data_IF_771442525551
#
_entry.id   IF_771442525551
#
_cell.length_a   1.000
_cell.length_b   1.000
_cell.length_c   1.000
_cell.angle_alpha   90.00
_cell.angle_beta   90.00
_cell.angle_gamma   90.00
#
_symmetry.space_group_name_H-M   'P 1'
#
loop_
_entity.id
_entity.type
_entity.pdbx_description
1 polymer ?
#
# COMPACT_ATOMS: atom_id res chain seq x y z
N UNK A 1 -20.05 -1.10 -0.46
CA UNK A 1 -19.06 -1.47 -0.28
C UNK A 1 -18.27 -0.66 0.40
N UNK A 2 -18.54 0.24 0.85
CA UNK A 2 -17.56 1.77 1.22
C UNK A 2 -16.54 1.51 2.20
N UNK A 3 -16.62 0.79 2.85
CA UNK A 3 -15.76 0.70 4.15
C UNK A 3 -14.15 0.33 3.66
N UNK A 4 -14.25 -1.06 2.75
CA UNK A 4 -12.75 -1.30 2.56
C UNK A 4 -12.09 -0.53 1.55
N UNK A 5 -12.50 0.04 0.81
CA UNK A 5 -11.49 1.04 -0.04
C UNK A 5 -10.49 2.31 1.08
N UNK A 6 -11.34 3.00 1.74
CA UNK A 6 -10.31 3.31 3.27
C UNK A 6 -9.48 2.60 3.59
N UNK A 7 -9.48 1.40 3.75
CA UNK A 7 -8.56 0.51 4.60
C UNK A 7 -7.63 -0.06 3.35
N UNK A 8 -7.68 -0.56 2.53
CA UNK A 8 -6.43 -0.02 0.99
C UNK A 8 -5.99 0.41 0.69
N UNK A 9 -6.68 2.07 1.13
CA UNK A 9 -5.79 2.95 0.33
C UNK A 9 -5.31 3.92 1.75
N UNK A 10 -5.61 3.19 3.21
CA UNK A 10 -4.69 3.79 3.69
C UNK A 10 -3.48 2.65 3.92
N UNK A 11 -3.44 1.17 3.61
CA UNK A 11 -2.19 0.48 3.28
C UNK A 11 -1.41 0.85 2.60
N UNK A 12 -1.74 1.20 1.36
CA UNK A 12 -1.17 1.69 0.37
C UNK A 12 -0.06 2.73 0.29
N UNK A 13 -1.11 3.78 0.89
CA UNK A 13 -0.48 5.30 1.59
C UNK A 13 0.58 4.95 2.29
N UNK A 14 0.57 4.06 3.87
CA UNK A 14 1.24 4.30 4.55
C UNK A 14 2.58 3.39 3.87
N UNK A 15 2.47 2.33 3.14
CA UNK A 15 3.55 1.80 2.73
C UNK A 15 4.60 2.87 1.89
N UNK A 16 3.79 3.37 1.02
CA UNK A 16 4.48 4.02 0.18
C UNK A 16 5.29 5.50 0.72
N UNK A 17 4.46 5.96 1.78
CA UNK A 17 5.65 7.08 2.49
C UNK A 17 6.70 6.05 3.10
N UNK A 18 6.67 5.37 3.63
CA UNK A 18 7.87 4.54 4.47
C UNK A 18 8.55 4.04 3.55
N UNK A 19 8.10 3.88 2.19
CA UNK A 19 9.15 3.14 1.06
C UNK A 19 9.75 4.74 0.58
N UNK A 20 8.95 6.07 0.28
CA UNK A 20 9.86 6.94 -0.05
C UNK A 20 10.43 7.14 1.05
N UNK A 21 10.77 7.57 2.42
CA UNK A 21 11.51 7.59 3.26
C UNK A 21 12.86 7.05 2.96
N UNK A 22 12.84 5.67 2.77
CA UNK A 22 13.80 4.82 2.71
C UNK A 22 14.21 4.64 1.41
N UNK A 23 13.87 5.30 0.59
CA UNK A 23 14.03 5.45 -0.86
C UNK A 23 15.36 6.89 -0.80
N UNK A 24 14.41 7.84 -0.33
CA UNK A 24 15.09 9.29 -0.06
C UNK A 24 16.73 9.11 1.23
N UNK A 25 16.53 7.99 1.86
CA UNK A 25 17.62 7.53 2.84
C UNK A 25 18.65 6.70 1.88
N UNK A 26 18.55 6.80 0.50
CA UNK A 26 19.01 5.83 -0.16
C UNK A 26 19.03 4.37 -0.35
N UNK A 27 18.23 3.87 -0.01
CA UNK A 27 18.09 2.54 -0.20
C UNK A 27 16.80 1.48 -0.93
N UNK A 28 17.37 0.84 -0.77
CA UNK A 28 16.89 -0.48 -2.03
C UNK A 28 15.46 -0.51 -1.53
N UNK A 29 14.38 -0.65 -1.93
CA UNK A 29 12.94 -0.44 -2.48
C UNK A 29 13.05 -2.19 -1.36
N UNK A 30 11.91 -1.82 -0.83
CA UNK A 30 11.37 -3.13 0.30
C UNK A 30 10.52 -3.70 -0.09
N UNK A 31 10.60 -5.09 -0.18
CA UNK A 31 9.83 -5.98 -0.86
C UNK A 31 8.61 -6.72 -0.24
N UNK A 32 7.45 -7.05 -1.07
CA UNK A 32 6.16 -7.50 -0.46
C UNK A 32 6.25 -8.19 1.61
N UNK A 33 7.29 -9.13 1.20
CA UNK A 33 7.51 -9.89 2.28
C UNK A 33 7.48 -8.97 3.68
N UNK A 34 8.25 -7.78 3.61
CA UNK A 34 8.79 -6.94 4.24
C UNK A 34 7.29 -6.08 4.78
N UNK A 35 7.07 -5.74 3.65
CA UNK A 35 5.44 -4.29 3.67
C UNK A 35 4.50 -5.78 4.48
N UNK A 36 4.36 -6.76 4.48
CA UNK A 36 3.22 -7.74 5.03
C UNK A 36 3.68 -7.73 6.80
N UNK A 37 5.26 -7.68 6.83
CA UNK A 37 5.63 -7.75 8.51
C UNK A 37 4.38 -6.24 8.91
N UNK A 38 4.43 -4.81 7.94
CA UNK A 38 3.97 -3.63 8.57
C UNK A 38 3.06 -3.77 8.71
N UNK A 39 2.15 -4.66 7.88
CA UNK A 39 0.45 -4.88 7.82
C UNK A 39 0.24 -5.42 9.07
N UNK A 40 0.73 -6.50 9.73
CA UNK A 40 0.74 -7.06 10.91
C UNK A 40 0.94 -5.92 12.36
N UNK A 41 1.84 -5.26 12.02
CA UNK A 41 2.24 -4.04 13.13
C UNK A 41 0.69 -2.85 12.98
N UNK A 42 0.76 -3.01 11.83
CA UNK A 42 -0.43 -1.82 11.65
C UNK A 42 -1.96 -2.49 12.19
N UNK A 43 -1.71 -3.75 12.53
CA UNK A 43 -3.04 -4.19 12.48
C UNK A 43 -3.23 -4.62 14.03
N UNK A 44 -1.93 -4.31 14.71
CA UNK A 44 -1.71 -4.63 16.25
C UNK A 44 -2.18 -3.27 16.60
N UNK A 45 -1.37 -2.09 16.52
CA UNK A 45 -1.57 -0.74 17.02
C UNK A 45 -2.75 -0.09 17.28
N UNK A 46 -3.16 0.51 18.06
CA UNK A 46 -4.57 0.97 18.56
C UNK A 46 -5.03 1.76 17.32
N UNK A 47 -4.07 2.75 17.43
CA UNK A 47 -4.64 3.68 16.26
C UNK A 47 -5.17 3.05 14.66
N UNK A 48 -4.60 2.16 14.22
CA UNK A 48 -4.96 1.04 13.03
C UNK A 48 -5.86 0.21 13.03
N UNK A 49 -6.16 -0.03 14.57
CA UNK A 49 -7.05 -0.97 14.88
C UNK A 49 -8.00 -1.42 13.82
N UNK A 50 -8.92 -0.39 13.57
CA UNK A 50 -9.93 -0.70 12.70
C UNK A 50 -9.70 -1.43 10.81
N UNK A 51 -8.12 -1.71 11.15
CA UNK A 51 -8.11 -2.10 9.41
C UNK A 51 -8.03 -3.82 10.50
N UNK A 52 -8.30 -4.46 11.44
CA UNK A 52 -8.76 -5.81 11.70
C UNK A 52 -10.16 -6.35 10.68
N UNK A 53 -11.08 -4.91 10.57
CA UNK A 53 -12.43 -4.80 10.65
C UNK A 53 -12.97 -5.30 8.88
N UNK A 54 -11.77 -5.38 8.22
CA UNK A 54 -11.02 -5.14 6.69
C UNK A 54 -10.22 -6.64 6.48
N UNK A 55 -10.97 -7.89 5.91
CA UNK A 55 -10.32 -9.04 5.20
C UNK A 55 -8.70 -8.75 4.52
N UNK A 56 -8.64 -9.77 5.33
CA UNK A 56 -6.64 -9.74 4.96
C UNK A 56 -6.63 -9.40 3.22
N UNK A 57 -7.11 -9.99 2.58
CA UNK A 57 -6.76 -9.86 1.21
C UNK A 57 -6.82 -9.01 0.39
N UNK A 58 -7.79 -8.09 0.33
CA UNK A 58 -7.62 -6.79 -0.27
C UNK A 58 -6.57 -6.02 0.04
N UNK A 59 -6.32 -5.88 1.45
CA UNK A 59 -4.78 -5.16 2.03
C UNK A 59 -3.93 -5.99 1.82
N UNK A 60 -3.46 -7.08 1.78
CA UNK A 60 -2.63 -7.46 0.81
C UNK A 60 -1.84 -7.40 -0.40
N UNK A 61 -3.67 -7.35 -0.76
CA UNK A 61 -3.58 -6.97 -2.90
C UNK A 61 -2.97 -5.46 -2.68
N UNK A 62 -3.52 -4.90 -2.25
CA UNK A 62 -3.07 -3.24 -2.09
C UNK A 62 -1.29 -3.16 -1.58
N UNK A 63 -0.98 -4.00 -0.95
CA UNK A 63 0.55 -4.17 -1.38
C UNK A 63 0.93 -4.46 -2.45
N UNK A 64 0.17 -5.88 -2.92
CA UNK A 64 1.35 -6.11 -4.19
C UNK A 64 1.19 -5.28 -5.17
N UNK A 65 0.32 -4.42 -5.19
CA UNK A 65 -0.24 -3.81 -6.39
C UNK A 65 0.98 -2.50 -6.40
N UNK A 66 1.37 -1.86 -5.14
CA UNK A 66 2.52 -1.03 -4.86
C UNK A 66 3.81 -1.13 -5.24
N UNK A 67 3.91 -2.77 -5.10
CA UNK A 67 5.21 -3.66 -5.15
C UNK A 67 5.50 -3.84 -7.02
N UNK A 68 3.59 -4.00 -7.28
CA UNK A 68 3.78 -4.05 -9.16
C UNK A 68 4.08 -2.58 -9.07
N UNK A 69 3.81 -1.70 -8.62
CA UNK A 69 4.12 0.08 -9.64
C UNK A 69 5.80 0.53 -9.67
N UNK A 70 6.22 -0.74 -8.08
CA UNK A 70 7.94 -0.38 -8.06
C UNK A 70 8.78 -0.96 -9.20
N UNK A 71 7.99 -2.35 -9.42
CA UNK A 71 8.96 -3.11 -10.32
C UNK A 71 8.22 -2.43 -11.85
N UNK A 72 7.15 -1.86 -11.93
CA UNK A 72 7.40 -1.20 -13.51
C UNK A 72 8.19 -0.06 -13.57
N UNK A 73 8.04 0.78 -12.56
CA UNK A 73 9.06 1.92 -12.55
C UNK A 73 10.50 1.51 -12.84
N UNK A 74 11.00 0.70 -11.91
CA UNK A 74 12.73 0.37 -12.58
C UNK A 74 12.47 -0.71 -14.01
N UNK A 75 11.57 -0.94 -14.56
CA UNK A 75 11.20 -1.57 -15.80
C UNK A 75 11.26 -0.27 -16.73
N UNK A 76 11.17 1.31 -16.35
CA UNK A 76 10.39 2.04 -16.86
C UNK A 76 9.29 2.11 -17.49
N UNK A 77 8.55 1.44 -17.33
CA UNK A 77 6.92 1.16 -18.06
C UNK A 77 6.23 1.90 -17.62
N UNK A 78 6.51 2.32 -16.06
CA UNK A 78 5.24 3.19 -15.49
C UNK A 78 6.20 4.45 -14.48
N UNK A 79 5.72 5.41 -14.67
CA UNK A 79 5.99 6.41 -13.17
C UNK A 79 6.01 6.17 -12.08
N UNK A 80 6.71 6.69 -11.47
CA UNK A 80 7.06 6.69 -9.80
C UNK A 80 5.76 6.10 -9.36
N UNK A 81 5.19 5.17 -8.17
CA UNK A 81 4.02 5.40 -7.49
C UNK A 81 3.77 6.45 -6.86
N UNK A 82 2.92 7.02 -6.97
CA UNK A 82 1.78 8.41 -6.17
C UNK A 82 0.88 8.13 -5.41
N UNK A 83 0.96 8.71 -3.99
CA UNK A 83 -0.31 8.70 -2.87
C UNK A 83 -1.58 8.62 -3.69
N UNK A 84 -2.46 7.24 -3.04
CA UNK A 84 -3.57 7.90 -3.92
C UNK A 84 -4.59 8.60 -2.56
N UNK A 85 -5.71 9.37 -3.82
CA UNK A 85 -6.30 10.09 -3.01
C UNK A 85 -7.31 9.70 -3.43
N UNK A 86 -8.55 10.29 -2.21
CA UNK A 86 -10.19 9.91 -2.65
C UNK A 86 -10.85 10.21 -3.98
N UNK A 87 -11.49 9.28 -4.94
CA UNK A 87 -12.12 9.16 -6.15
C UNK A 87 -11.66 8.93 -7.29
N UNK A 88 -9.73 8.84 -7.22
CA UNK A 88 -9.12 8.30 -8.66
C UNK A 88 -9.11 7.39 -8.91
N UNK A 89 -9.35 6.40 -8.23
CA UNK A 89 -9.60 4.56 -8.28
C UNK A 89 -10.85 4.50 -7.77
N UNK A 90 -11.57 4.60 -7.04
CA UNK A 90 -13.17 3.91 -6.44
C UNK A 90 -14.03 3.13 -7.64
N UNK A 91 -13.68 3.14 -8.77
CA UNK A 91 -13.99 2.98 -10.19
C UNK A 91 -13.56 1.59 -10.74
N UNK A 92 -12.78 1.14 -10.44
CA UNK A 92 -12.48 -0.28 -11.03
C UNK A 92 -13.15 -1.69 -10.78
N UNK A 93 -14.44 -1.46 -10.83
CA UNK A 93 -14.63 -2.72 -10.99
C UNK A 93 -16.30 -2.74 -11.48
N UNK A 94 -16.24 -2.60 -13.22
CA UNK A 94 -17.27 -3.33 -13.48
C UNK A 94 -16.49 -4.75 -14.33
#
# INVERSE_FOLDING_TARGET
>A
MRRFAGACRFVFNRALALQNENHEAGNKYVSYTKMASWLIEWKSHPDTQWLKDTPSLPLQQSLKDLERGYKNFFQKRAAFPRFKKRGQNDARKA
#
